data_IF_949597400745
#
_entry.id   IF_949597400745
#
_cell.length_a   1.000
_cell.length_b   1.000
_cell.length_c   1.000
_cell.angle_alpha   90.00
_cell.angle_beta   90.00
_cell.angle_gamma   90.00
#
_symmetry.space_group_name_H-M   'P 1'
#
loop_
_entity.id
_entity.type
_entity.pdbx_description
1 polymer ?
#
# COMPACT_ATOMS: atom_id res chain seq x y z
N UNK A 1 28.30 -8.74 -3.61
CA UNK A 1 29.32 -8.71 -2.53
C UNK A 1 28.42 -7.53 -1.39
N UNK A 2 28.79 -8.58 -0.72
CA UNK A 2 28.37 -8.08 0.75
C UNK A 2 29.04 -6.63 1.42
N UNK A 3 29.23 -6.15 1.08
CA UNK A 3 29.28 -4.47 1.65
C UNK A 3 28.20 -3.90 2.25
N UNK A 4 28.27 -3.91 3.61
CA UNK A 4 26.76 -2.98 4.16
C UNK A 4 26.91 -1.89 3.92
N UNK A 5 26.34 -1.54 2.69
CA UNK A 5 26.15 0.07 2.77
C UNK A 5 24.35 0.97 2.60
N UNK A 6 24.38 1.87 2.63
CA UNK A 6 22.79 2.61 2.10
C UNK A 6 22.56 2.69 0.60
N UNK A 7 21.94 1.81 0.24
CA UNK A 7 21.73 2.37 -1.47
C UNK A 7 19.99 2.80 -1.71
N UNK A 8 20.29 3.55 -2.63
CA UNK A 8 18.86 3.95 -2.95
C UNK A 8 18.80 3.17 -4.48
N UNK A 9 17.42 2.57 -4.61
CA UNK A 9 17.71 1.96 -5.71
C UNK A 9 15.78 2.28 -6.01
N UNK A 10 16.36 2.32 -7.71
CA UNK A 10 15.16 3.04 -8.75
C UNK A 10 14.72 2.01 -9.72
N UNK A 11 13.49 1.89 -9.57
CA UNK A 11 13.13 1.29 -10.75
C UNK A 11 12.57 1.65 -12.32
N UNK A 12 12.53 0.74 -13.31
CA UNK A 12 11.88 1.31 -14.36
C UNK A 12 10.39 1.53 -14.79
N UNK A 13 9.85 1.93 -15.26
CA UNK A 13 8.37 1.57 -16.05
C UNK A 13 8.04 0.49 -16.74
N UNK A 14 9.22 -0.53 -16.09
CA UNK A 14 8.78 -1.75 -16.48
C UNK A 14 9.07 -2.77 -15.02
N UNK A 15 8.39 -3.70 -15.39
CA UNK A 15 8.69 -4.65 -14.13
C UNK A 15 10.14 -5.27 -13.85
N UNK A 16 10.89 -4.57 -13.00
CA UNK A 16 11.98 -4.73 -12.88
C UNK A 16 12.44 -5.64 -11.38
N UNK A 17 13.82 -6.86 -11.24
CA UNK A 17 13.89 -7.33 -10.57
C UNK A 17 14.95 -6.52 -9.33
N UNK A 18 14.57 -6.11 -8.15
CA UNK A 18 15.51 -5.39 -7.51
C UNK A 18 15.70 -6.03 -6.32
N UNK A 19 17.11 -6.10 -5.78
CA UNK A 19 17.72 -7.44 -4.99
C UNK A 19 18.48 -6.10 -3.92
N UNK A 20 17.65 -6.43 -2.86
CA UNK A 20 18.52 -5.26 -1.42
C UNK A 20 19.48 -6.32 -1.50
N UNK A 21 20.52 -5.51 -1.01
CA UNK A 21 22.31 -6.15 -0.16
C UNK A 21 21.64 -6.10 1.73
N UNK A 22 23.21 -5.96 2.43
CA UNK A 22 22.91 -6.36 3.51
C UNK A 22 22.73 -4.42 3.61
N UNK A 23 22.77 -3.84 4.63
CA UNK A 23 22.28 -2.58 5.29
C UNK A 23 21.58 -1.74 5.32
N UNK A 24 21.36 -0.81 5.25
CA UNK A 24 20.09 0.17 5.18
C UNK A 24 19.64 0.75 3.48
N UNK A 25 18.41 -0.07 2.89
CA UNK A 25 18.47 -0.02 1.40
C UNK A 25 16.99 0.84 1.39
N UNK A 26 16.76 1.37 0.77
CA UNK A 26 16.02 2.23 -0.13
C UNK A 26 15.23 2.19 -1.76
N UNK A 27 13.98 1.58 -1.78
CA UNK A 27 13.79 1.34 -3.24
C UNK A 27 12.49 2.45 -3.01
N UNK A 28 12.92 3.18 -4.44
CA UNK A 28 11.24 4.00 -5.00
C UNK A 28 10.76 3.45 -5.82
N UNK A 29 9.25 3.84 -5.66
CA UNK A 29 8.56 3.24 -6.53
C UNK A 29 7.90 4.88 -7.29
N UNK A 30 8.28 4.08 -8.39
CA UNK A 30 8.08 5.56 -9.36
C UNK A 30 7.71 5.10 -10.86
N UNK A 31 6.45 4.14 -10.38
CA UNK A 31 5.72 3.59 -11.91
C UNK A 31 4.58 4.58 -12.17
N UNK A 32 4.77 5.74 -12.87
CA UNK A 32 3.29 5.95 -13.51
C UNK A 32 2.23 5.25 -14.32
N UNK A 33 3.21 4.34 -14.88
CA UNK A 33 2.16 3.76 -15.68
C UNK A 33 1.11 2.98 -14.67
N UNK A 34 1.56 1.81 -13.99
CA UNK A 34 0.96 1.32 -12.68
C UNK A 34 0.96 -0.13 -13.27
N UNK A 35 0.91 -0.21 -14.70
CA UNK A 35 1.07 -1.91 -15.69
C UNK A 35 2.28 -2.66 -15.21
N UNK A 36 3.02 -2.12 -14.47
CA UNK A 36 3.95 -3.07 -14.35
C UNK A 36 4.62 -3.46 -12.58
N UNK A 37 4.72 -4.37 -11.75
CA UNK A 37 5.15 -4.51 -10.44
C UNK A 37 6.26 -5.00 -10.22
N UNK A 38 7.09 -4.16 -9.89
CA UNK A 38 8.63 -4.61 -9.96
C UNK A 38 8.84 -5.43 -8.22
N UNK A 39 9.80 -6.59 -8.55
CA UNK A 39 9.63 -7.30 -7.34
C UNK A 39 11.26 -7.08 -6.87
N UNK A 40 10.88 -6.94 -5.29
CA UNK A 40 12.16 -6.44 -4.39
C UNK A 40 12.28 -8.10 -4.02
N UNK A 41 13.47 -8.78 -3.38
CA UNK A 41 13.57 -9.53 -2.65
C UNK A 41 14.72 -9.13 -2.03
N UNK A 42 14.69 -9.71 -0.74
CA UNK A 42 16.11 -9.78 0.23
C UNK A 42 15.25 -8.57 1.05
N UNK A 43 14.50 -8.27 1.12
CA UNK A 43 13.72 -7.05 2.25
C UNK A 43 13.52 -7.58 3.63
N UNK A 44 14.34 -6.67 4.28
CA UNK A 44 14.16 -6.68 5.79
C UNK A 44 12.96 -6.17 6.36
N UNK A 45 12.04 -6.93 6.88
CA UNK A 45 11.10 -5.90 7.48
C UNK A 45 11.62 -5.53 9.20
N UNK A 46 10.48 -5.01 9.86
CA UNK A 46 11.05 -4.08 11.33
C UNK A 46 11.26 -3.10 11.79
N UNK A 47 11.68 -1.67 10.36
CA UNK A 47 11.98 -0.77 10.46
C UNK A 47 13.04 -0.46 11.03
N UNK A 48 14.20 -0.80 10.56
CA UNK A 48 15.47 -0.49 10.83
C UNK A 48 16.53 -0.63 10.11
N UNK A 49 16.40 -1.00 8.69
CA UNK A 49 17.09 -1.70 7.71
C UNK A 49 16.67 -0.91 6.45
N UNK A 50 15.64 -1.85 5.65
CA UNK A 50 14.86 -1.58 4.71
C UNK A 50 14.07 -0.43 4.37
N UNK A 51 13.63 0.38 3.39
CA UNK A 51 12.69 1.13 3.43
C UNK A 51 12.03 0.94 2.24
N UNK A 52 10.72 1.01 1.72
CA UNK A 52 9.99 1.73 0.38
C UNK A 52 9.53 2.69 0.59
N UNK A 53 9.87 3.31 -0.64
CA UNK A 53 9.41 4.78 -0.69
C UNK A 53 8.22 4.91 -1.68
N UNK A 54 7.56 5.20 -1.21
CA UNK A 54 6.38 5.19 -2.56
C UNK A 54 6.21 7.56 -2.86
N UNK A 55 6.27 7.18 -4.02
CA UNK A 55 6.28 8.99 -4.23
C UNK A 55 4.59 8.93 -4.85
N UNK A 56 3.46 9.86 -3.98
CA UNK A 56 2.30 9.97 -3.81
C UNK A 56 1.90 10.62 -5.50
N UNK A 57 2.91 11.07 -5.77
CA UNK A 57 2.35 12.21 -7.54
C UNK A 57 2.74 11.35 -8.62
N UNK A 58 3.31 10.26 -8.36
CA UNK A 58 3.40 8.59 -9.07
C UNK A 58 2.18 7.74 -8.76
N UNK A 59 2.24 7.94 -7.87
CA UNK A 59 0.56 6.71 -7.67
C UNK A 59 -0.57 7.68 -8.01
N UNK A 60 -0.61 8.72 -7.97
CA UNK A 60 -1.86 9.44 -8.39
C UNK A 60 -1.77 9.76 -9.92
N UNK A 61 -0.66 9.91 -10.67
CA UNK A 61 -0.61 9.85 -11.93
C UNK A 61 -0.49 8.42 -12.76
N UNK A 62 -0.68 7.36 -11.97
CA UNK A 62 -0.38 5.95 -12.53
C UNK A 62 -1.43 5.41 -13.46
N UNK A 63 -1.65 5.38 -14.48
CA UNK A 63 -2.81 5.50 -15.74
C UNK A 63 -3.47 4.01 -15.42
N UNK A 64 -2.77 2.72 -15.14
CA UNK A 64 -3.60 1.74 -14.68
C UNK A 64 -4.26 2.32 -13.26
N UNK A 65 -4.30 2.69 -12.57
CA UNK A 65 -4.63 2.77 -11.34
C UNK A 65 -6.43 2.49 -11.80
N UNK A 66 -6.72 4.36 -11.90
CA UNK A 66 -8.39 4.56 -13.13
C UNK A 66 -7.75 5.83 -13.77
N UNK A 67 -8.82 6.29 -14.30
CA UNK A 67 -8.65 7.66 -15.92
C UNK A 67 -8.36 8.66 -14.65
N UNK A 68 -8.50 8.45 -13.16
CA UNK A 68 -8.33 9.92 -12.50
C UNK A 68 -7.73 9.41 -10.87
N UNK A 69 -7.27 9.27 -10.41
CA UNK A 69 -6.50 8.79 -9.22
C UNK A 69 -6.59 10.47 -8.36
N UNK A 70 -7.87 10.49 -8.19
CA UNK A 70 -7.60 12.14 -7.23
C UNK A 70 -7.27 12.22 -5.74
N UNK A 71 -7.13 11.34 -4.67
CA UNK A 71 -6.40 11.58 -3.85
C UNK A 71 -6.00 10.04 -3.13
N UNK A 72 -4.85 9.86 -2.57
CA UNK A 72 -4.34 9.07 -1.80
C UNK A 72 -5.13 9.13 -0.23
N UNK A 73 -6.06 8.59 0.34
CA UNK A 73 -6.94 8.74 1.14
C UNK A 73 -6.29 8.35 2.72
N UNK A 74 -5.23 7.56 2.47
CA UNK A 74 -4.41 6.94 4.00
C UNK A 74 -4.16 8.05 5.46
N UNK A 75 -4.93 9.36 5.47
CA UNK A 75 -4.87 10.56 6.39
C UNK A 75 -6.61 10.79 6.28
N UNK A 76 -7.42 9.74 6.02
CA UNK A 76 -8.99 9.63 6.51
C UNK A 76 -9.36 11.04 5.80
N UNK A 77 -9.00 12.02 5.22
CA UNK A 77 -9.48 13.21 4.13
C UNK A 77 -9.15 13.17 2.90
N UNK A 78 -10.28 13.22 2.25
CA UNK A 78 -9.83 13.39 0.34
C UNK A 78 -8.93 14.28 -0.09
N UNK A 79 -8.08 14.97 0.82
CA UNK A 79 -6.86 16.06 0.52
C UNK A 79 -5.81 14.58 -0.02
N UNK A 80 -4.82 14.77 -0.56
CA UNK A 80 -3.63 14.37 -0.86
C UNK A 80 -2.95 13.97 0.37
N UNK A 81 -2.14 12.38 0.70
CA UNK A 81 -1.58 12.10 1.53
C UNK A 81 0.03 13.25 1.84
N UNK A 82 0.18 13.99 3.25
CA UNK A 82 1.58 14.46 3.06
C UNK A 82 2.78 13.72 3.15
N UNK A 83 3.67 14.01 2.45
CA UNK A 83 5.30 13.45 2.62
C UNK A 83 5.56 13.04 3.83
N UNK A 84 5.79 11.84 4.43
CA UNK A 84 6.49 11.83 5.62
C UNK A 84 6.41 10.30 5.97
N UNK A 85 6.68 10.09 7.23
CA UNK A 85 6.67 8.68 7.85
C UNK A 85 5.35 7.88 7.92
N UNK A 86 4.63 6.93 7.58
CA UNK A 86 3.59 6.07 7.33
C UNK A 86 3.28 5.86 8.96
N UNK A 87 2.04 5.71 9.20
CA UNK A 87 1.57 5.14 10.70
C UNK A 87 0.96 3.61 9.77
N UNK A 88 1.57 2.82 10.52
CA UNK A 88 1.03 1.11 10.41
C UNK A 88 -0.58 0.94 11.23
N UNK A 89 -1.11 0.86 10.25
CA UNK A 89 -2.57 0.14 10.93
C UNK A 89 -2.98 -1.29 10.60
N UNK A 90 -2.66 -1.86 11.48
CA UNK A 90 -2.63 -3.18 11.20
C UNK A 90 -4.79 -4.28 11.08
N UNK A 91 -4.97 -4.39 10.30
CA UNK A 91 -6.32 -4.61 9.61
C UNK A 91 -6.43 -6.43 10.20
N UNK A 92 -6.65 -7.16 11.68
CA UNK A 92 -6.72 -7.96 11.77
C UNK A 92 -8.47 -8.21 11.62
N UNK A 93 -9.04 -7.48 11.56
CA UNK A 93 -10.93 -7.42 11.56
C UNK A 93 -11.22 -5.89 11.15
N UNK A 94 -12.13 -5.35 11.11
CA UNK A 94 -13.02 -4.29 10.86
C UNK A 94 -11.90 -2.72 11.18
N UNK A 95 -11.69 -2.34 10.24
CA UNK A 95 -10.43 -1.25 10.54
C UNK A 95 -11.55 0.40 10.19
N UNK A 96 -10.99 0.99 11.03
CA UNK A 96 -11.44 2.57 10.39
C UNK A 96 -10.18 3.52 10.43
N UNK A 97 -10.04 3.93 9.40
CA UNK A 97 -9.08 4.75 8.59
C UNK A 97 -8.93 5.63 9.51
N UNK A 98 -8.36 6.80 10.35
CA UNK A 98 -8.14 7.84 10.67
C UNK A 98 -7.65 8.91 10.25
N UNK A 99 -8.56 10.24 10.27
CA UNK A 99 -8.12 11.39 9.70
C UNK A 99 -6.62 12.34 10.29
N UNK A 100 -6.50 11.47 11.11
CA UNK A 100 -4.96 12.25 11.88
C UNK A 100 -3.51 11.38 11.34
N UNK A 101 -3.47 10.56 10.66
CA UNK A 101 -2.16 10.50 10.27
C UNK A 101 -2.05 9.58 8.60
N UNK A 102 -0.99 9.54 8.04
CA UNK A 102 -1.02 9.12 7.09
C UNK A 102 -0.52 7.29 7.52
N UNK A 103 -2.16 6.98 7.27
CA UNK A 103 -1.72 5.47 7.27
C UNK A 103 -1.85 4.69 6.14
N UNK A 104 -1.32 3.68 6.35
CA UNK A 104 -0.48 2.37 5.36
C UNK A 104 -1.49 1.16 6.29
N UNK A 105 -2.54 0.23 5.72
CA UNK A 105 -3.43 -0.55 5.99
C UNK A 105 -2.60 -1.64 5.63
N UNK A 106 -2.02 -2.33 6.83
CA UNK A 106 -1.20 -3.94 6.45
C UNK A 106 -2.48 -4.95 7.23
N UNK A 107 -2.38 -5.83 6.27
CA UNK A 107 -3.62 -6.50 6.74
C UNK A 107 -2.61 -7.76 7.10
N UNK A 108 -3.03 -8.46 8.25
CA UNK A 108 -2.29 -9.30 9.49
C UNK A 108 -3.29 -10.82 8.96
N UNK A 109 -2.79 -11.59 9.94
CA UNK A 109 -3.26 -12.99 9.60
C UNK A 109 -4.34 -13.38 9.29
N UNK A 110 -4.36 -13.56 7.77
CA UNK A 110 -4.88 -13.75 6.83
C UNK A 110 -4.28 -13.82 5.26
N UNK A 111 -3.89 -14.44 4.12
CA UNK A 111 -3.64 -14.06 3.36
C UNK A 111 -4.99 -14.05 1.77
N UNK A 112 -4.55 -13.49 0.84
CA UNK A 112 -5.49 -12.37 -0.03
C UNK A 112 -5.07 -12.53 -1.40
N UNK A 113 -5.66 -12.60 -1.95
CA UNK A 113 -5.06 -11.89 -3.92
C UNK A 113 -6.19 -10.74 -3.55
N UNK A 114 -5.43 -10.18 -4.38
CA UNK A 114 -6.00 -8.64 -5.03
C UNK A 114 -7.31 -8.72 -5.21
N UNK A 115 -8.41 -9.68 -6.13
CA UNK A 115 -9.64 -9.42 -5.55
C UNK A 115 -10.49 -9.94 -4.59
N UNK A 116 -9.98 -10.94 -3.69
CA UNK A 116 -10.13 -11.36 -2.57
C UNK A 116 -10.21 -10.33 -1.31
N UNK A 117 -9.01 -8.97 -1.95
CA UNK A 117 -8.83 -8.44 -0.81
C UNK A 117 -9.86 -7.19 -0.78
N UNK A 118 -10.34 -7.17 -2.37
CA UNK A 118 -11.24 -6.10 -2.37
C UNK A 118 -12.35 -6.45 -1.73
N UNK A 119 -13.20 -7.42 -1.72
CA UNK A 119 -14.31 -8.01 -1.34
C UNK A 119 -14.28 -8.05 0.16
N UNK A 120 -13.10 -7.95 1.17
CA UNK A 120 -12.36 -8.75 2.00
C UNK A 120 -12.25 -7.06 3.30
N UNK A 121 -12.11 -5.88 2.48
CA UNK A 121 -12.30 -4.44 2.70
C UNK A 121 -13.73 -3.81 2.81
N UNK A 122 -14.49 -4.62 1.76
CA UNK A 122 -16.03 -3.96 1.86
C UNK A 122 -16.69 -4.71 2.61
N UNK A 123 -18.13 -3.69 2.96
CA UNK A 123 -19.03 -4.26 3.85
C UNK A 123 -19.79 -5.83 3.25
N UNK A 124 -19.36 -6.24 4.60
CA UNK A 124 -19.41 -7.82 4.95
C UNK A 124 -18.61 -8.59 4.63
N UNK A 125 -17.43 -8.39 4.77
CA UNK A 125 -16.22 -8.64 4.41
C UNK A 125 -15.29 -8.87 5.85
N UNK A 126 -14.11 -9.63 5.85
CA UNK A 126 -13.88 -9.75 6.74
C UNK A 126 -12.80 -9.04 7.76
N UNK A 127 -12.27 -7.95 6.87
CA UNK A 127 -11.61 -6.79 6.83
C UNK A 127 -11.74 -5.70 6.40
N UNK A 128 -13.63 -5.05 6.67
CA UNK A 128 -13.93 -3.95 6.73
C UNK A 128 -13.84 -2.69 6.85
N UNK A 129 -12.63 -1.74 5.68
CA UNK A 129 -12.17 -0.76 5.84
C UNK A 129 -13.53 0.12 6.08
N UNK A 130 -13.63 1.02 6.95
CA UNK A 130 -14.28 2.60 7.28
C UNK A 130 -13.28 4.09 7.00
N UNK A 131 -13.70 4.82 6.46
CA UNK A 131 -13.44 5.99 6.35
C UNK A 131 -13.82 7.04 7.64
N UNK A 132 -13.16 7.64 8.31
CA UNK A 132 -14.03 8.23 9.64
C UNK A 132 -14.43 9.92 9.42
N UNK A 133 -13.75 10.15 8.14
CA UNK A 133 -14.51 12.13 8.36
C UNK A 133 -14.73 12.26 7.20
N UNK A 134 -14.66 11.57 6.01
CA UNK A 134 -14.96 12.27 4.61
C UNK A 134 -15.66 11.11 3.34
N UNK A 135 -16.22 11.70 2.42
CA UNK A 135 -16.77 10.33 1.61
C UNK A 135 -15.86 9.69 0.43
N UNK A 136 -15.67 9.26 -0.11
CA UNK A 136 -14.67 8.40 -0.76
C UNK A 136 -15.42 9.24 -2.45
N UNK A 137 -14.58 9.78 -3.52
CA UNK A 137 -14.71 10.12 -4.42
C UNK A 137 -14.27 8.46 -5.97
N UNK A 138 -14.55 8.53 -6.46
CA UNK A 138 -13.66 7.56 -7.80
C UNK A 138 -12.56 7.99 -8.09
N UNK A 139 -11.63 6.99 -7.99
CA UNK A 139 -10.39 6.78 -7.82
C UNK A 139 -9.56 7.60 -6.73
N UNK A 140 -10.16 7.71 -5.73
CA UNK A 140 -9.69 8.25 -4.22
C UNK A 140 -9.00 6.21 -3.60
N UNK A 141 -7.63 6.58 -3.54
CA UNK A 141 -7.07 5.41 -3.11
C UNK A 141 -6.84 4.74 -1.92
N UNK A 142 -6.37 4.15 -1.18
CA UNK A 142 -5.99 3.48 -0.37
C UNK A 142 -4.71 2.67 -0.34
N UNK A 143 -3.43 3.38 0.36
CA UNK A 143 -2.35 2.23 0.39
C UNK A 143 -2.80 1.15 1.09
N UNK A 144 -2.35 -0.02 1.16
CA UNK A 144 -2.56 -1.34 1.64
C UNK A 144 -1.31 -2.15 1.32
N UNK A 145 -1.24 -3.32 2.32
CA UNK A 145 -0.22 -4.25 2.29
C UNK A 145 -0.83 -5.51 2.54
N UNK A 146 -0.61 -6.72 1.99
CA UNK A 146 -0.93 -7.98 2.06
C UNK A 146 0.04 -8.73 1.80
N UNK A 147 -0.49 -10.13 2.09
CA UNK A 147 0.33 -11.26 1.35
C UNK A 147 -0.78 -12.63 0.90
N UNK A 148 -0.09 -12.91 -0.67
CA UNK A 148 -1.18 -13.77 -1.21
C UNK A 148 -0.58 -15.17 -0.89
N UNK A 149 0.25 -15.69 0.53
CA UNK A 149 1.26 -16.70 0.96
C UNK A 149 2.02 -17.23 0.26
N UNK A 150 2.60 -16.13 -1.03
CA UNK A 150 3.60 -16.91 -1.49
C UNK A 150 4.78 -15.42 -1.53
N UNK A 151 4.24 -14.44 -1.55
CA UNK A 151 4.73 -13.01 -1.23
C UNK A 151 3.73 -12.11 -0.71
N UNK A 152 4.44 -11.41 -0.32
CA UNK A 152 3.59 -9.39 -0.04
C UNK A 152 3.67 -8.90 -0.95
N UNK A 153 2.21 -7.98 -1.24
CA UNK A 153 2.24 -7.06 -1.93
C UNK A 153 1.90 -5.26 -1.24
N UNK A 154 2.41 -4.41 -1.86
CA UNK A 154 2.47 -3.17 -1.29
C UNK A 154 0.79 -2.86 -2.77
N UNK A 155 -0.34 -2.34 -2.22
CA UNK A 155 -1.03 -2.42 -3.28
C UNK A 155 -2.23 -1.03 -2.72
N UNK A 156 -2.36 -0.03 -3.96
CA UNK A 156 -3.58 0.62 -4.03
C UNK A 156 -4.49 -0.34 -4.28
N UNK A 157 -5.78 0.15 -3.09
CA UNK A 157 -7.22 -0.11 -3.10
C UNK A 157 -7.94 1.18 -3.66
N UNK A 158 -8.27 1.05 -4.81
CA UNK A 158 -8.91 2.16 -5.42
C UNK A 158 -10.45 2.18 -5.46
N UNK A 159 -10.74 3.22 -4.92
CA UNK A 159 -12.55 3.60 -5.28
C UNK A 159 -12.94 3.79 -6.31
N UNK A 160 -13.94 2.60 -6.78
CA UNK A 160 -14.70 2.58 -8.01
C UNK A 160 -15.84 3.64 -8.14
N UNK A 161 -16.46 3.79 -7.17
CA UNK A 161 -17.72 4.39 -6.77
C UNK A 161 -17.32 5.59 -5.82
N UNK A 162 -18.22 6.50 -5.50
CA UNK A 162 -18.32 7.27 -4.59
C UNK A 162 -18.90 6.50 -3.16
N UNK A 163 -18.64 6.62 -2.11
CA UNK A 163 -19.02 6.15 -0.50
C UNK A 163 -19.48 7.63 0.12
N UNK A 164 -20.06 7.16 1.38
CA UNK A 164 -20.71 8.13 1.91
C UNK A 164 -19.76 7.77 3.26
N UNK A 165 -18.85 9.41 3.50
CA UNK A 165 -18.82 9.24 5.11
C UNK A 165 -19.12 8.58 6.19
N UNK A 166 -17.99 7.92 6.95
CA UNK A 166 -18.06 6.77 8.25
C UNK A 166 -19.22 5.93 7.82
N UNK A 167 -19.15 5.19 6.51
CA UNK A 167 -19.86 3.77 6.28
C UNK A 167 -18.52 3.13 5.58
N UNK A 168 -18.39 1.67 5.40
CA UNK A 168 -17.80 0.63 4.71
C UNK A 168 -18.14 0.90 3.41
N UNK A 169 -17.26 0.41 2.21
CA UNK A 169 -17.44 0.30 1.31
C UNK A 169 -18.46 -0.45 1.10
N UNK A 170 -19.23 -0.39 -0.28
CA UNK A 170 -20.28 -1.60 -0.65
C UNK A 170 -19.51 -2.93 -1.59
N UNK A 171 -20.18 -3.46 -2.47
CA UNK A 171 -19.75 -4.41 -2.47
C UNK A 171 -19.52 -3.78 -4.05
N UNK A 172 -18.12 -4.29 -4.66
CA UNK A 172 -17.81 -3.95 -6.01
C UNK A 172 -16.63 -2.37 -6.54
N UNK A 173 -16.81 -1.49 -5.13
CA UNK A 173 -16.25 -0.37 -4.48
C UNK A 173 -15.11 -0.30 -4.55
N UNK A 174 -14.00 -1.34 -4.33
CA UNK A 174 -12.72 -1.39 -4.74
C UNK A 174 -11.99 -2.13 -5.33
N UNK A 175 -10.92 -1.38 -5.72
CA UNK A 175 -10.56 -2.68 -7.04
C UNK A 175 -8.81 -2.40 -6.50
N UNK A 176 -7.88 -3.66 -6.62
CA UNK A 176 -6.80 -3.24 -5.58
C UNK A 176 -5.83 -3.55 -6.91
N UNK A 177 -4.86 -2.79 -7.15
CA UNK A 177 -3.92 -2.92 -7.79
C UNK A 177 -2.25 -3.21 -6.94
N UNK A 178 -1.54 -3.84 -7.67
CA UNK A 178 -0.31 -4.13 -6.88
C UNK A 178 0.82 -3.36 -7.81
N UNK A 179 1.53 -3.02 -6.14
CA UNK A 179 2.27 -1.35 -6.68
C UNK A 179 3.50 -2.00 -6.87
N UNK A 180 4.16 -2.84 -5.59
CA UNK A 180 5.24 -3.35 -5.53
C UNK A 180 4.87 -4.85 -5.16
N UNK A 181 5.71 -5.77 -5.49
CA UNK A 181 6.07 -7.26 -4.63
C UNK A 181 6.79 -7.11 -4.02
N UNK A 182 6.90 -8.00 -2.87
CA UNK A 182 7.67 -8.01 -1.67
C UNK A 182 8.39 -9.78 -1.75
N UNK A 183 9.32 -10.30 -2.25
CA UNK A 183 9.33 -11.78 -2.72
C UNK A 183 9.35 -12.39 -1.13
N UNK A 184 8.81 -13.33 -0.78
CA UNK A 184 9.34 -14.01 -0.16
C UNK A 184 8.45 -13.94 1.46
N UNK A 185 7.48 -13.02 1.43
CA UNK A 185 6.32 -12.87 2.55
C UNK A 185 5.33 -13.83 2.26
N UNK A 186 5.86 -14.68 3.05
CA UNK A 186 4.63 -15.44 2.74
C UNK A 186 3.17 -15.51 3.68
N UNK A 187 3.34 -14.82 5.05
CA UNK A 187 2.57 -14.07 5.57
C UNK A 187 2.64 -13.05 6.31
N UNK A 188 2.20 -12.34 7.01
CA UNK A 188 2.27 -11.10 7.69
C UNK A 188 1.61 -11.06 9.19
N UNK A 189 2.20 -11.52 10.34
CA UNK A 189 1.83 -11.26 11.35
C UNK A 189 1.85 -9.97 12.24
N UNK A 190 0.83 -9.53 13.51
CA UNK A 190 1.05 -8.33 13.74
C UNK A 190 2.15 -7.81 14.11
N UNK A 191 2.91 -6.86 13.96
CA UNK A 191 4.09 -6.13 14.29
C UNK A 191 5.40 -6.68 13.44
N UNK A 192 4.95 -6.92 12.54
CA UNK A 192 5.93 -7.88 11.27
C UNK A 192 6.64 -6.44 10.82
N UNK A 193 5.55 -5.62 10.22
CA UNK A 193 6.31 -4.39 9.56
C UNK A 193 6.00 -3.20 10.55
N UNK A 194 7.15 -1.75 10.46
CA UNK A 194 7.29 -0.90 11.71
C UNK A 194 7.03 0.42 10.43
N UNK A 195 6.85 1.49 11.10
CA UNK A 195 6.93 3.02 10.56
C UNK A 195 7.89 2.91 9.42
N UNK A 196 9.45 2.49 9.56
CA UNK A 196 10.58 2.88 9.41
C UNK A 196 10.36 2.44 7.77
N UNK A 197 9.82 1.27 7.81
CA UNK A 197 9.63 0.46 6.75
C UNK A 197 9.15 0.72 5.28
N UNK A 198 8.06 1.76 5.54
CA UNK A 198 7.78 2.69 4.30
C UNK A 198 7.53 4.15 4.60
N UNK A 199 8.17 5.04 3.44
CA UNK A 199 7.89 6.39 3.58
C UNK A 199 6.85 7.12 2.25
N UNK A 200 6.27 7.85 2.65
CA UNK A 200 5.73 9.00 1.56
C UNK A 200 6.65 9.94 1.26
N UNK A 201 6.77 9.91 -0.08
CA UNK A 201 7.58 11.15 -0.44
C UNK A 201 6.22 12.12 -1.48
N UNK A 202 6.31 13.36 -1.41
CA UNK A 202 5.39 14.16 -2.85
C UNK A 202 6.41 14.54 -4.19
#
# INVERSE_FOLDING_TARGET
>A
SSTAGTYILEGTLASDAIYMGLGDDRVIYNDTNGASVDTVYSFTKGGATDTIIVDISDVQTASALVSSVTAVMNDGSAAAAAAGTMTIVEASGATTISSAANDLIVVVGATFTADTLGTAFEAGGNRVLTINSTASDVGDTILTLYSDGTDAYLAAAVATTEDIANTAFESDDLTIVNLVKISGITSIAAGDFAAGDFEFVA
#
